data_IF_289578835111
#
_entry.id   IF_289578835111
#
_cell.length_a   1.000
_cell.length_b   1.000
_cell.length_c   1.000
_cell.angle_alpha   90.00
_cell.angle_beta   90.00
_cell.angle_gamma   90.00
#
_symmetry.space_group_name_H-M   'P 1'
#
loop_
_entity.id
_entity.type
_entity.pdbx_description
1 polymer ?
#
# COMPACT_ATOMS: atom_id res chain seq x y z
N UNK A 1 64.00 -2.34 -30.41
CA UNK A 1 63.57 -3.16 -29.77
C UNK A 1 62.17 -3.22 -29.01
N UNK A 2 61.08 -4.16 -29.60
CA UNK A 2 61.37 -5.26 -30.53
C UNK A 2 61.77 -6.50 -29.50
N UNK A 3 61.01 -6.49 -28.29
CA UNK A 3 60.78 -8.20 -27.94
C UNK A 3 59.32 -8.36 -27.87
N UNK A 4 58.56 -9.34 -27.76
CA UNK A 4 58.90 -11.14 -28.11
C UNK A 4 58.65 -11.73 -26.82
N UNK A 5 57.33 -11.70 -26.32
CA UNK A 5 56.99 -12.67 -25.16
C UNK A 5 55.61 -12.51 -25.05
N UNK A 6 55.01 -13.19 -26.08
CA UNK A 6 53.66 -13.57 -26.20
C UNK A 6 53.68 -15.42 -26.12
N UNK A 7 52.51 -15.80 -25.59
CA UNK A 7 51.94 -17.08 -24.92
C UNK A 7 52.25 -17.51 -23.43
N UNK A 8 51.24 -17.00 -23.15
CA UNK A 8 50.72 -17.33 -21.69
C UNK A 8 49.52 -18.62 -21.94
N UNK A 9 50.20 -19.88 -22.01
CA UNK A 9 49.38 -20.76 -22.63
C UNK A 9 48.77 -21.59 -20.85
N UNK A 10 47.80 -20.31 -20.12
CA UNK A 10 47.31 -21.41 -18.85
C UNK A 10 45.86 -21.92 -18.72
N UNK A 11 45.71 -22.95 -19.34
CA UNK A 11 44.55 -24.40 -19.83
C UNK A 11 43.40 -23.92 -18.64
N UNK A 12 42.49 -23.79 -19.76
CA UNK A 12 40.91 -23.70 -19.43
C UNK A 12 40.74 -26.05 -18.63
N UNK A 13 40.40 -25.38 -17.41
CA UNK A 13 40.09 -26.28 -16.52
C UNK A 13 38.79 -25.67 -15.97
N UNK A 14 37.36 -26.58 -16.61
CA UNK A 14 36.00 -26.64 -16.95
C UNK A 14 36.10 -27.42 -16.15
N UNK A 15 35.72 -27.29 -14.29
CA UNK A 15 35.14 -27.87 -13.39
C UNK A 15 33.85 -28.28 -13.97
N UNK A 16 33.46 -29.41 -14.17
CA UNK A 16 32.60 -29.99 -14.61
C UNK A 16 31.77 -30.47 -13.17
N UNK A 17 31.32 -29.52 -12.27
CA UNK A 17 30.58 -30.35 -11.19
C UNK A 17 29.28 -31.28 -11.75
N UNK A 18 29.34 -32.59 -12.28
CA UNK A 18 28.68 -33.46 -11.94
C UNK A 18 27.45 -33.41 -10.78
N UNK A 19 26.50 -32.37 -10.50
CA UNK A 19 25.68 -32.91 -9.50
C UNK A 19 24.40 -33.38 -9.84
N UNK A 20 25.01 -34.87 -8.62
CA UNK A 20 23.71 -36.30 -9.26
C UNK A 20 22.41 -35.82 -8.95
N UNK A 21 21.51 -35.58 -9.26
CA UNK A 21 20.12 -35.49 -9.82
C UNK A 21 19.81 -36.76 -8.57
N UNK A 22 19.95 -36.82 -7.36
CA UNK A 22 19.11 -37.99 -6.58
C UNK A 22 17.65 -37.81 -6.24
N UNK A 23 17.10 -38.05 -6.94
CA UNK A 23 15.29 -37.83 -6.74
C UNK A 23 15.00 -38.74 -5.71
N UNK A 24 14.18 -37.06 -5.04
CA UNK A 24 14.18 -37.49 -3.57
C UNK A 24 12.85 -37.68 -3.67
N UNK A 25 12.26 -39.45 -3.09
CA UNK A 25 11.18 -40.01 -3.36
C UNK A 25 9.75 -38.71 -1.87
N UNK A 26 8.88 -38.79 -2.86
CA UNK A 26 7.99 -37.92 -1.92
C UNK A 26 7.67 -38.83 -0.49
N UNK A 27 8.23 -37.86 0.32
CA UNK A 27 7.85 -38.05 1.80
C UNK A 27 6.06 -38.22 2.22
N UNK A 28 5.58 -39.56 2.45
CA UNK A 28 4.34 -39.89 2.58
C UNK A 28 3.75 -38.58 4.12
N UNK A 29 3.15 -37.35 4.25
CA UNK A 29 3.07 -36.75 4.69
C UNK A 29 2.16 -36.85 6.02
N UNK A 30 2.43 -37.68 7.17
CA UNK A 30 2.03 -38.05 8.20
C UNK A 30 0.95 -36.68 8.55
N UNK A 31 -0.39 -36.52 8.32
CA UNK A 31 -1.65 -35.65 8.95
C UNK A 31 -1.46 -36.22 10.19
N UNK A 32 -0.49 -35.51 11.42
CA UNK A 32 -1.04 -35.93 12.61
C UNK A 32 -2.68 -35.62 12.97
N UNK A 33 -3.39 -36.37 12.92
CA UNK A 33 -4.74 -35.78 13.85
C UNK A 33 -4.66 -35.27 14.95
N UNK A 34 -4.47 -34.16 14.96
CA UNK A 34 -5.06 -33.28 16.18
C UNK A 34 -6.55 -33.44 16.89
N UNK A 35 -6.27 -33.90 18.59
CA UNK A 35 -7.16 -34.39 19.38
C UNK A 35 -8.39 -33.30 19.04
N UNK A 36 -9.10 -33.43 18.95
CA UNK A 36 -10.54 -32.70 19.03
C UNK A 36 -10.82 -32.54 20.35
N UNK A 37 -10.37 -31.18 20.55
CA UNK A 37 -10.39 -30.88 22.19
C UNK A 37 -11.91 -30.60 22.56
N UNK A 38 -12.93 -31.31 22.95
CA UNK A 38 -13.83 -30.73 23.06
C UNK A 38 -13.77 -28.99 24.52
N UNK A 39 -14.40 -28.50 23.76
CA UNK A 39 -14.76 -27.18 25.16
C UNK A 39 -15.21 -27.37 26.16
N UNK A 40 -14.69 -28.27 27.15
CA UNK A 40 -15.74 -27.77 28.33
C UNK A 40 -16.00 -26.67 28.66
N UNK A 41 -17.53 -26.46 28.96
CA UNK A 41 -18.54 -25.15 29.27
C UNK A 41 -17.98 -24.48 30.23
N UNK A 42 -17.40 -23.92 30.25
CA UNK A 42 -16.74 -22.73 31.55
C UNK A 42 -17.86 -22.76 32.51
N UNK A 43 -17.73 -22.70 33.91
CA UNK A 43 -18.70 -22.61 35.28
C UNK A 43 -18.73 -21.13 35.56
N UNK A 44 -19.87 -21.10 34.93
CA UNK A 44 -20.78 -19.56 34.89
C UNK A 44 -20.41 -18.72 36.53
N UNK A 45 -19.44 -18.20 36.51
CA UNK A 45 -19.10 -17.47 38.30
C UNK A 45 -20.52 -16.54 37.63
N UNK A 46 -21.49 -16.66 38.87
CA UNK A 46 -22.30 -15.96 39.54
C UNK A 46 -22.07 -14.45 39.11
N UNK A 47 -22.65 -13.00 39.09
CA UNK A 47 -22.55 -11.89 38.80
C UNK A 47 -22.50 -11.88 40.54
N UNK A 48 -21.20 -11.16 41.13
CA UNK A 48 -21.46 -10.79 42.88
C UNK A 48 -21.56 -9.28 42.87
N UNK A 49 -22.33 -8.71 44.37
CA UNK A 49 -23.42 -7.98 44.39
C UNK A 49 -22.78 -6.86 44.59
N UNK A 50 -22.71 -6.02 43.19
CA UNK A 50 -22.91 -4.80 43.13
C UNK A 50 -22.84 -3.67 44.68
N UNK A 51 -21.62 -3.53 44.97
CA UNK A 51 -21.71 -2.49 46.13
C UNK A 51 -22.42 -1.04 45.58
N UNK A 52 -23.30 -0.65 46.30
CA UNK A 52 -24.20 0.59 46.22
C UNK A 52 -23.29 1.67 46.20
N UNK A 53 -21.99 2.11 45.64
CA UNK A 53 -21.66 3.25 45.78
C UNK A 53 -22.11 4.33 45.01
N UNK A 54 -22.70 5.46 46.13
CA UNK A 54 -23.35 6.86 45.77
C UNK A 54 -22.55 7.63 44.67
N UNK A 55 -22.80 7.62 43.35
CA UNK A 55 -22.89 8.50 42.65
C UNK A 55 -23.17 9.88 43.05
N UNK A 56 -21.75 10.87 42.73
CA UNK A 56 -22.07 11.98 43.28
C UNK A 56 -23.00 13.35 42.18
N UNK A 57 -23.82 13.74 42.37
CA UNK A 57 -24.64 14.59 41.39
C UNK A 57 -23.53 15.02 40.63
N UNK A 58 -23.87 14.72 38.71
CA UNK A 58 -23.02 15.53 37.84
C UNK A 58 -23.28 16.95 37.85
N UNK A 59 -22.11 17.83 37.64
CA UNK A 59 -22.21 18.89 37.26
C UNK A 59 -23.12 18.92 36.03
N UNK A 60 -23.82 20.34 36.46
CA UNK A 60 -24.65 20.76 35.54
C UNK A 60 -25.01 21.10 34.48
N UNK A 61 -25.07 21.20 33.71
CA UNK A 61 -24.73 22.34 31.61
C UNK A 61 -24.85 23.99 32.21
N UNK A 62 -24.17 24.53 32.26
CA UNK A 62 -24.56 25.76 32.12
C UNK A 62 -22.64 26.32 31.92
N UNK A 63 -22.93 26.89 30.10
CA UNK A 63 -22.25 28.65 30.04
C UNK A 63 -23.32 28.68 28.56
N UNK A 64 -23.70 29.58 28.57
CA UNK A 64 -24.44 30.23 27.22
C UNK A 64 -23.39 30.59 26.08
N UNK A 65 -23.43 30.00 25.19
CA UNK A 65 -22.88 29.94 24.03
C UNK A 65 -22.96 31.25 23.53
N UNK A 66 -22.20 32.39 23.59
CA UNK A 66 -22.73 33.65 23.16
C UNK A 66 -22.54 33.89 21.23
N UNK A 67 -23.62 33.77 20.52
CA UNK A 67 -23.34 34.09 19.70
C UNK A 67 -22.24 35.24 18.69
N UNK A 68 -21.01 34.68 18.47
CA UNK A 68 -19.86 36.05 17.76
C UNK A 68 -20.54 36.91 16.31
N UNK A 69 -20.43 37.90 16.68
CA UNK A 69 -20.96 38.87 15.89
C UNK A 69 -19.52 38.85 14.40
N UNK A 70 -20.68 38.03 12.90
CA UNK A 70 -20.32 37.82 11.67
C UNK A 70 -19.90 39.13 11.10
N UNK A 71 -18.67 40.20 11.20
CA UNK A 71 -18.58 41.15 10.33
C UNK A 71 -19.29 41.30 8.80
N UNK A 72 -19.29 42.29 8.07
CA UNK A 72 -20.22 42.28 6.72
C UNK A 72 -19.51 41.75 5.80
N UNK A 73 -20.60 40.43 5.15
CA UNK A 73 -19.96 39.94 4.22
C UNK A 73 -19.87 40.31 2.87
N UNK A 74 -19.14 40.83 2.28
CA UNK A 74 -18.73 41.56 0.96
C UNK A 74 -19.11 41.14 0.38
N UNK A 75 -20.26 40.94 -0.47
CA UNK A 75 -20.41 40.55 -1.89
C UNK A 75 -19.82 40.82 -2.86
N UNK A 76 -18.95 40.08 -3.36
CA UNK A 76 -17.89 40.24 -4.49
C UNK A 76 -19.12 39.30 -5.97
N UNK A 77 -19.73 40.26 -6.47
CA UNK A 77 -20.70 39.66 -7.50
C UNK A 77 -20.47 38.45 -8.49
N UNK A 78 -21.62 37.58 -8.25
CA UNK A 78 -21.63 36.52 -8.81
C UNK A 78 -21.95 37.20 -10.35
N UNK A 79 -21.27 36.76 -11.68
CA UNK A 79 -21.57 37.50 -12.77
C UNK A 79 -22.38 36.74 -13.34
N UNK A 80 -23.36 37.00 -14.29
CA UNK A 80 -24.77 36.81 -14.87
C UNK A 80 -23.93 35.67 -16.17
N UNK A 81 -25.62 35.17 -16.11
CA UNK A 81 -25.24 34.22 -17.28
C UNK A 81 -25.54 35.05 -18.50
N UNK A 82 -24.94 35.28 -19.92
CA UNK A 82 -25.67 36.13 -20.95
C UNK A 82 -26.13 35.17 -21.71
N UNK A 83 -27.38 35.56 -22.22
CA UNK A 83 -28.48 34.77 -23.21
C UNK A 83 -27.87 34.51 -24.60
N UNK A 84 -28.34 33.86 -24.96
CA UNK A 84 -27.99 32.90 -26.61
C UNK A 84 -28.91 34.47 -27.51
N UNK A 85 -27.77 34.42 -28.98
CA UNK A 85 -28.56 34.81 -29.88
C UNK A 85 -28.88 33.67 -30.47
N UNK A 86 -29.91 33.89 -31.43
CA UNK A 86 -30.74 32.81 -32.61
C UNK A 86 -30.66 33.37 -33.72
N UNK A 87 -30.61 32.70 -34.89
CA UNK A 87 -30.34 33.35 -36.33
C UNK A 87 -29.04 32.61 -37.55
N UNK A 88 -29.53 32.13 -38.53
CA UNK A 88 -30.27 31.38 -38.65
C UNK A 88 -29.85 31.01 -40.41
N UNK A 89 -29.77 29.67 -40.55
CA UNK A 89 -29.34 28.94 -41.53
C UNK A 89 -29.68 27.00 -41.87
N UNK A 90 -31.09 27.34 -42.61
CA UNK A 90 -31.30 26.23 -43.33
C UNK A 90 -30.27 26.20 -44.51
N UNK A 91 -30.46 25.21 -45.48
CA UNK A 91 -30.70 24.12 -45.13
C UNK A 91 -29.55 22.63 -45.80
N UNK A 92 -29.96 21.52 -46.15
CA UNK A 92 -31.01 20.97 -46.50
C UNK A 92 -30.93 19.38 -45.76
N UNK A 93 -31.85 18.34 -46.23
CA UNK A 93 -31.47 17.12 -45.93
C UNK A 93 -30.60 15.81 -46.81
N UNK A 94 -30.45 14.92 -46.53
CA UNK A 94 -30.43 13.60 -47.39
C UNK A 94 -30.34 11.93 -46.08
N UNK A 95 -30.90 11.23 -47.20
CA UNK A 95 -31.37 9.92 -46.50
C UNK A 95 -30.62 9.13 -46.43
N UNK A 96 -30.47 8.07 -45.51
CA UNK A 96 -29.79 6.87 -45.26
C UNK A 96 -30.06 5.78 -45.67
N UNK A 97 -28.64 5.13 -46.78
CA UNK A 97 -28.90 3.89 -47.03
C UNK A 97 -27.70 2.82 -46.79
N UNK A 98 -28.14 1.81 -46.35
CA UNK A 98 -27.62 0.77 -45.75
C UNK A 98 -26.48 -0.24 -46.29
N UNK A 99 -25.79 -1.13 -45.47
CA UNK A 99 -24.99 -2.12 -45.86
C UNK A 99 -24.79 -2.39 -47.28
N UNK A 100 -23.10 -2.91 -47.26
CA UNK A 100 -22.32 -3.40 -48.26
C UNK A 100 -21.79 -4.68 -47.21
N UNK A 101 -21.48 -5.88 -47.43
CA UNK A 101 -20.31 -6.72 -46.68
C UNK A 101 -19.09 -6.29 -47.66
N UNK A 102 -18.25 -6.43 -47.07
CA UNK A 102 -16.70 -7.25 -47.64
C UNK A 102 -16.19 -7.68 -46.03
N UNK A 103 -16.31 -9.06 -46.21
CA UNK A 103 -15.74 -10.36 -46.99
C UNK A 103 -14.74 -10.21 -46.71
N UNK A 104 -14.14 -10.86 -45.48
CA UNK A 104 -12.70 -11.85 -45.23
C UNK A 104 -11.45 -11.22 -45.91
N UNK A 105 -10.65 -11.18 -44.72
CA UNK A 105 -8.85 -11.05 -44.91
C UNK A 105 -8.50 -11.84 -43.65
N UNK A 106 -8.41 -13.13 -43.88
CA UNK A 106 -7.12 -13.54 -43.44
C UNK A 106 -6.79 -13.63 -41.89
N UNK A 107 -6.99 -14.02 -41.16
CA UNK A 107 -6.09 -15.00 -40.23
C UNK A 107 -4.49 -14.30 -39.76
N UNK A 108 -4.17 -12.74 -39.64
CA UNK A 108 -3.26 -12.49 -38.93
C UNK A 108 -3.17 -12.79 -37.22
N UNK A 109 -2.86 -14.42 -37.20
CA UNK A 109 -2.83 -14.43 -35.83
C UNK A 109 -1.33 -13.95 -35.45
N UNK A 110 -1.33 -12.71 -34.56
CA UNK A 110 -0.34 -12.47 -33.96
C UNK A 110 0.38 -13.10 -32.53
N UNK A 111 1.12 -13.79 -32.77
CA UNK A 111 1.94 -14.25 -31.70
C UNK A 111 2.89 -13.24 -31.15
N UNK A 112 1.80 -12.71 -29.56
CA UNK A 112 2.93 -11.50 -29.22
C UNK A 112 3.92 -12.48 -28.47
N UNK A 113 5.07 -11.45 -29.06
CA UNK A 113 6.53 -11.17 -28.94
C UNK A 113 6.33 -12.21 -27.42
N UNK A 114 6.97 -13.40 -27.25
CA UNK A 114 7.43 -13.99 -25.50
C UNK A 114 8.77 -12.59 -24.61
N UNK A 115 9.98 -12.13 -25.72
CA UNK A 115 10.54 -11.11 -25.54
C UNK A 115 10.27 -9.32 -24.99
N UNK A 116 8.96 -9.55 -24.68
CA UNK A 116 8.28 -8.20 -23.91
C UNK A 116 7.75 -8.36 -22.79
N UNK A 117 8.43 -8.86 -21.61
CA UNK A 117 8.52 -8.81 -20.24
C UNK A 117 8.28 -7.47 -20.16
N UNK A 118 7.50 -6.44 -19.59
CA UNK A 118 8.01 -4.94 -19.09
C UNK A 118 8.18 -5.04 -17.59
N UNK A 119 9.67 -4.72 -18.12
CA UNK A 119 10.71 -4.61 -16.56
C UNK A 119 9.61 -3.62 -15.45
N UNK A 120 8.90 -4.03 -14.49
CA UNK A 120 8.21 -3.27 -13.87
C UNK A 120 9.32 -2.38 -12.87
N UNK A 121 8.49 -1.07 -13.05
CA UNK A 121 9.55 -0.40 -12.60
C UNK A 121 8.92 0.55 -11.74
N UNK A 122 9.13 1.19 -10.89
CA UNK A 122 8.83 1.83 -9.61
C UNK A 122 6.95 1.32 -9.23
N UNK A 123 6.55 2.14 -7.89
CA UNK A 123 5.52 2.24 -7.65
C UNK A 123 4.54 2.35 -8.28
N UNK A 124 4.39 3.22 -9.55
CA UNK A 124 3.34 3.80 -10.40
C UNK A 124 2.96 2.73 -11.22
N UNK A 125 3.10 1.45 -11.49
CA UNK A 125 2.84 -0.03 -11.50
C UNK A 125 1.68 -0.70 -10.59
N UNK A 126 1.84 -0.19 -9.36
CA UNK A 126 0.50 -0.97 -8.21
C UNK A 126 -0.50 -1.00 -8.88
N UNK A 127 -1.31 0.59 -9.23
CA UNK A 127 -2.60 0.35 -10.04
C UNK A 127 -2.72 -1.02 -10.61
N UNK A 128 -2.11 -1.76 -11.20
CA UNK A 128 -2.47 -3.29 -11.53
C UNK A 128 -2.40 -4.59 -10.73
N UNK A 129 -1.99 -3.75 -9.73
CA UNK A 129 -2.20 -5.25 -8.79
C UNK A 129 -3.22 -4.45 -7.75
N UNK A 130 -3.34 -3.56 -7.75
CA UNK A 130 -4.08 -2.54 -6.13
C UNK A 130 -4.85 -1.99 -7.00
N UNK A 131 -6.16 -1.73 -6.04
CA UNK A 131 -7.46 -0.76 -6.40
C UNK A 131 -7.15 0.78 -5.95
N UNK A 132 -7.42 1.98 -7.11
CA UNK A 132 -7.16 3.69 -6.65
C UNK A 132 -7.01 3.78 -5.67
N UNK A 133 -5.63 4.40 -5.27
CA UNK A 133 -4.94 4.50 -3.99
C UNK A 133 -4.27 4.29 -2.93
N UNK A 134 -4.26 2.93 -3.45
CA UNK A 134 -3.12 1.51 -2.81
C UNK A 134 -2.16 1.27 -3.45
N UNK A 135 -1.36 1.36 -3.20
CA UNK A 135 0.34 0.80 -3.47
C UNK A 135 0.33 -0.83 -2.91
N UNK A 136 1.02 -1.57 -3.60
CA UNK A 136 1.29 -2.76 -3.52
C UNK A 136 2.77 -2.92 -3.16
N UNK A 137 2.74 -3.82 -1.69
CA UNK A 137 4.09 -4.14 -0.97
C UNK A 137 4.36 -5.43 -0.94
N UNK A 138 5.37 -6.04 -1.00
CA UNK A 138 5.48 -7.19 -0.97
C UNK A 138 5.84 -8.10 0.77
N UNK A 139 4.69 -8.62 1.25
CA UNK A 139 4.51 -9.18 2.54
C UNK A 139 6.03 -9.74 3.02
N UNK A 140 6.86 -10.84 2.06
CA UNK A 140 7.81 -11.29 2.61
C UNK A 140 9.43 -10.98 1.68
N UNK A 141 9.46 -9.78 1.45
CA UNK A 141 10.69 -9.24 1.41
C UNK A 141 12.09 -9.64 2.19
N UNK A 142 13.17 -9.29 1.71
CA UNK A 142 14.28 -9.16 2.58
C UNK A 142 14.51 -7.70 2.35
N UNK A 143 14.80 -6.87 3.49
CA UNK A 143 15.02 -5.70 3.18
C UNK A 143 16.12 -5.09 2.64
N UNK A 144 15.50 -3.47 1.96
CA UNK A 144 16.16 -3.61 0.75
C UNK A 144 16.07 -4.02 -0.69
N UNK A 145 14.92 -5.13 -0.85
CA UNK A 145 14.88 -5.65 -1.86
C UNK A 145 13.55 -5.79 -2.48
N UNK A 146 13.25 -4.76 -3.82
CA UNK A 146 11.96 -4.91 -4.24
C UNK A 146 11.93 -6.04 -5.19
N UNK A 147 10.85 -6.75 -5.57
CA UNK A 147 10.29 -7.01 -6.43
C UNK A 147 10.05 -6.87 -8.29
N UNK A 148 10.95 -7.29 -8.94
CA UNK A 148 11.40 -6.89 -10.12
C UNK A 148 10.48 -7.49 -11.53
N UNK A 149 10.23 -8.61 -10.83
CA UNK A 149 9.14 -9.37 -12.17
C UNK A 149 7.91 -9.74 -11.33
N UNK A 150 7.01 -10.17 -12.55
CA UNK A 150 5.71 -10.66 -12.08
C UNK A 150 6.35 -11.86 -11.05
N UNK A 151 6.58 -12.91 -11.81
CA UNK A 151 7.17 -14.11 -10.94
C UNK A 151 7.44 -14.33 -9.60
N UNK A 152 8.50 -12.96 -9.27
CA UNK A 152 8.68 -12.97 -7.80
C UNK A 152 7.94 -12.10 -7.11
N UNK A 153 6.82 -11.46 -7.54
CA UNK A 153 5.35 -10.99 -6.89
C UNK A 153 4.77 -11.91 -6.88
N UNK A 154 4.37 -13.12 -7.45
CA UNK A 154 3.40 -13.86 -6.89
C UNK A 154 4.27 -15.27 -6.11
N UNK A 155 5.77 -15.14 -6.21
CA UNK A 155 6.24 -16.23 -5.37
C UNK A 155 6.40 -15.29 -3.52
N UNK A 156 6.44 -14.41 -3.91
CA UNK A 156 6.31 -13.67 -2.75
C UNK A 156 5.27 -13.02 -1.38
N UNK A 157 4.19 -12.47 -2.43
CA UNK A 157 3.05 -12.37 -2.41
C UNK A 157 2.68 -10.72 -2.27
N UNK A 158 1.60 -10.05 -1.86
CA UNK A 158 1.70 -8.65 -1.91
C UNK A 158 0.25 -8.32 -1.15
N UNK A 159 0.57 -7.00 -0.01
CA UNK A 159 -0.91 -6.59 0.26
C UNK A 159 -0.88 -4.78 -0.37
N UNK A 160 -1.74 -4.37 -0.38
CA UNK A 160 -2.41 -3.53 -0.76
C UNK A 160 -2.60 -2.40 0.48
N UNK A 161 -1.52 -1.24 0.23
CA UNK A 161 -1.77 -0.40 1.59
C UNK A 161 -1.55 0.68 0.91
N UNK A 162 -2.20 1.98 1.76
CA UNK A 162 -2.64 3.11 2.02
C UNK A 162 -1.26 4.48 2.51
N UNK A 163 0.03 4.45 1.30
CA UNK A 163 0.62 5.37 1.95
C UNK A 163 0.48 6.71 2.65
N UNK A 164 -0.43 7.07 2.32
CA UNK A 164 -1.23 8.09 3.17
C UNK A 164 -1.83 8.26 4.61
N UNK A 165 -2.22 6.77 5.06
CA UNK A 165 -3.14 6.25 6.38
C UNK A 165 -2.33 5.23 6.98
N UNK A 166 -1.69 4.68 6.30
CA UNK A 166 -1.47 3.07 7.13
C UNK A 166 -0.20 3.53 8.08
N UNK A 167 -0.59 3.40 9.16
CA UNK A 167 0.50 3.59 10.60
C UNK A 167 1.98 2.57 10.13
N UNK A 168 1.86 1.39 9.27
CA UNK A 168 3.03 0.38 9.64
C UNK A 168 2.95 0.74 8.24
N UNK A 169 2.82 1.19 6.83
CA UNK A 169 3.87 1.68 5.78
C UNK A 169 2.92 2.94 5.51
N UNK A 170 3.66 4.10 6.16
CA UNK A 170 3.65 5.36 5.49
C UNK A 170 4.76 5.75 5.17
N UNK A 171 3.83 6.37 3.57
CA UNK A 171 5.24 6.93 2.59
C UNK A 171 5.97 5.64 1.98
N UNK A 172 5.96 4.65 2.17
CA UNK A 172 6.52 3.65 1.91
C UNK A 172 6.50 2.37 2.41
N UNK A 173 7.10 0.64 1.87
CA UNK A 173 6.67 -0.27 2.32
C UNK A 173 7.65 -0.80 3.65
N UNK A 174 6.93 -1.02 4.81
CA UNK A 174 7.56 -1.02 5.93
C UNK A 174 8.29 -2.57 5.67
N UNK A 175 8.11 -3.20 4.43
CA UNK A 175 8.67 -5.01 4.59
C UNK A 175 10.09 -4.74 3.83
N UNK A 176 10.57 -3.31 3.24
CA UNK A 176 11.32 -3.25 3.05
C UNK A 176 12.30 -2.08 3.43
N UNK A 177 11.85 -1.16 4.42
CA UNK A 177 12.55 -0.22 5.68
C UNK A 177 11.27 -0.10 6.31
N UNK A 178 11.51 -1.06 7.89
CA UNK A 178 10.60 -0.68 8.63
C UNK A 178 10.62 0.36 9.92
N UNK A 179 11.75 0.96 9.72
CA UNK A 179 12.06 2.35 10.67
C UNK A 179 11.70 3.39 9.72
N UNK A 180 11.72 3.84 8.43
CA UNK A 180 11.10 4.74 7.79
C UNK A 180 10.00 4.91 7.84
N UNK A 181 9.24 3.62 7.80
CA UNK A 181 8.09 3.92 6.90
C UNK A 181 6.75 3.03 7.88
N UNK A 182 7.28 2.51 9.12
CA UNK A 182 6.54 1.89 9.73
C UNK A 182 6.46 2.63 11.60
N UNK A 183 5.30 3.71 11.79
CA UNK A 183 5.36 4.64 12.51
C UNK A 183 5.20 3.90 14.13
N UNK A 184 4.78 2.44 14.63
CA UNK A 184 5.11 2.26 15.71
C UNK A 184 6.30 1.54 16.11
N UNK A 185 7.12 1.59 14.82
CA UNK A 185 9.01 1.40 15.67
C UNK A 185 9.17 2.64 16.25
N UNK A 186 9.15 3.87 16.29
CA UNK A 186 9.20 5.11 16.75
C UNK A 186 8.89 4.82 18.37
N UNK A 187 10.59 5.07 18.59
CA UNK A 187 10.40 4.73 20.61
C UNK A 187 9.89 5.88 21.02
N UNK A 188 9.34 5.51 22.51
CA UNK A 188 8.83 6.26 23.40
C UNK A 188 7.70 7.08 23.06
N UNK A 189 7.17 6.56 21.88
CA UNK A 189 6.17 7.26 21.63
C UNK A 189 4.66 7.07 22.05
N UNK A 190 3.15 7.84 22.64
CA UNK A 190 2.33 7.16 22.93
C UNK A 190 1.26 7.25 22.14
N UNK A 191 0.89 8.50 21.02
CA UNK A 191 0.08 8.67 19.92
C UNK A 191 1.07 9.34 18.71
N UNK A 192 0.72 8.55 17.69
CA UNK A 192 1.23 8.34 16.43
C UNK A 192 0.24 7.83 15.23
N UNK A 193 0.25 9.30 14.33
CA UNK A 193 -0.80 8.90 12.70
C UNK A 193 -0.07 9.08 11.88
N UNK A 194 -0.06 8.11 10.55
CA UNK A 194 0.57 8.89 9.49
C UNK A 194 -0.45 9.39 8.86
N UNK A 195 -0.12 10.59 8.25
CA UNK A 195 -0.58 11.88 7.68
C UNK A 195 0.03 12.00 6.46
N UNK A 196 -0.75 11.83 4.95
CA UNK A 196 -0.04 11.92 4.07
C UNK A 196 1.03 11.70 3.67
N UNK A 197 1.61 10.62 4.34
CA UNK A 197 3.00 9.84 4.06
C UNK A 197 4.03 10.00 5.01
N UNK A 198 3.68 11.04 5.69
CA UNK A 198 4.52 11.21 6.84
C UNK A 198 3.96 10.97 8.39
N UNK A 199 4.92 10.42 9.24
CA UNK A 199 4.33 9.77 10.55
C UNK A 199 4.83 11.17 11.47
N UNK A 200 3.68 11.31 12.28
CA UNK A 200 3.00 13.21 12.71
C UNK A 200 3.04 12.39 14.08
N UNK A 201 3.89 12.80 15.08
CA UNK A 201 3.79 12.17 16.43
C UNK A 201 2.86 13.13 17.14
N UNK A 202 2.09 13.06 18.05
CA UNK A 202 0.83 13.74 18.67
C UNK A 202 0.98 13.68 20.31
N UNK A 203 1.42 12.64 21.02
CA UNK A 203 2.02 12.67 21.78
C UNK A 203 3.43 11.61 22.59
N UNK A 204 4.25 11.91 23.57
CA UNK A 204 5.25 11.28 23.94
C UNK A 204 4.55 10.38 25.39
N UNK A 205 5.32 9.18 25.61
CA UNK A 205 4.93 8.34 27.03
C UNK A 205 5.79 9.05 28.14
N UNK A 206 4.78 8.95 28.87
CA UNK A 206 5.24 9.71 30.47
C UNK A 206 6.93 9.30 30.85
N UNK A 207 8.04 10.81 30.61
CA UNK A 207 9.24 10.43 30.95
C UNK A 207 9.57 11.12 29.83
N UNK A 208 8.99 11.39 28.65
CA UNK A 208 9.46 11.72 27.56
C UNK A 208 8.94 13.27 26.82
N UNK A 209 9.56 13.75 25.97
CA UNK A 209 8.98 15.33 25.33
C UNK A 209 9.22 14.92 23.76
N UNK A 210 8.17 15.90 22.71
CA UNK A 210 8.53 15.70 21.66
C UNK A 210 9.71 16.67 21.49
N UNK A 211 10.51 16.15 20.53
CA UNK A 211 11.54 16.94 19.70
C UNK A 211 11.25 17.73 18.56
N UNK A 212 12.52 18.94 18.61
CA UNK A 212 11.85 20.26 18.10
C UNK A 212 11.96 20.08 16.87
N UNK A 213 12.26 19.12 16.15
CA UNK A 213 11.46 18.13 14.74
C UNK A 213 10.54 17.77 14.34
N UNK A 214 9.43 17.13 15.35
CA UNK A 214 8.41 16.39 15.66
C UNK A 214 8.44 15.13 15.30
N UNK A 215 9.88 14.93 14.91
CA UNK A 215 9.80 13.34 14.56
C UNK A 215 10.70 11.95 15.71
N UNK A 216 10.93 12.51 16.56
CA UNK A 216 11.51 11.69 17.85
C UNK A 216 10.85 12.57 19.06
N UNK A 217 10.73 10.91 20.26
CA UNK A 217 10.25 11.31 21.49
C UNK A 217 11.74 11.39 22.30
N UNK A 218 12.24 12.35 23.19
CA UNK A 218 13.44 12.20 23.89
C UNK A 218 13.53 12.55 25.02
N UNK A 219 14.05 11.90 25.89
CA UNK A 219 13.79 12.08 27.99
C UNK A 219 13.82 13.77 28.12
N UNK A 220 12.42 13.86 28.52
CA UNK A 220 11.93 15.30 29.48
C UNK A 220 13.48 15.37 30.82
N UNK A 221 14.09 16.88 30.21
CA UNK A 221 14.62 17.28 31.54
C UNK A 221 13.85 18.00 32.50
#
# INVERSE_FOLDING_TARGET
>A
MKNCFLIVLLFSSAVAVASSLQARNPTPSKRYALPIIQRQPEPSKAPDKRSLVKRAPAPGPSAIHVPRDVGPLERLAARQASPSKVLSGRQLAAVPVPSKRSAEDSAALQKRSVDQQHVIGSAAESHEFCLDGLVACPVLSTPGQFPRTFVEWEAIGFECVDFAADLRSCGGCSSLDPIEHDCMNIPHVEGVACVSGECQISSCQLGYSLESDGHACSPAE
#
